data_IF_880974100514
#
_entry.id   IF_880974100514
#
_cell.length_a   1.000
_cell.length_b   1.000
_cell.length_c   1.000
_cell.angle_alpha   90.00
_cell.angle_beta   90.00
_cell.angle_gamma   90.00
#
_symmetry.space_group_name_H-M   'P 1'
#
loop_
_entity.id
_entity.type
_entity.pdbx_description
1 polymer ?
#
# COMPACT_ATOMS: atom_id res chain seq x y z
N UNK A 1 0.42 1.37 4.79
CA UNK A 1 0.03 0.53 4.85
C UNK A 1 0.39 -0.62 4.18
N UNK A 2 0.46 -1.79 4.75
CA UNK A 2 1.00 -2.68 3.48
C UNK A 2 -0.08 -3.95 3.32
N UNK A 3 -0.07 -4.65 2.02
CA UNK A 3 -0.93 -6.03 1.77
C UNK A 3 -0.08 -6.76 1.09
N UNK A 4 -0.78 -7.96 0.93
CA UNK A 4 -0.01 -8.86 0.02
C UNK A 4 0.31 -8.94 -1.48
N UNK A 5 0.91 -9.08 -1.87
CA UNK A 5 1.68 -8.85 -3.33
C UNK A 5 0.30 -10.11 -4.11
N UNK A 6 -0.88 -9.14 -4.74
CA UNK A 6 -1.51 -10.01 -5.43
C UNK A 6 -0.50 -10.68 -6.58
N UNK A 7 -1.23 -11.98 -6.48
CA UNK A 7 -1.03 -13.26 -7.54
C UNK A 7 -1.33 -12.66 -8.66
N UNK A 8 -0.70 -11.36 -9.65
CA UNK A 8 -0.99 -11.43 -11.54
C UNK A 8 -1.10 -12.89 -11.88
N UNK A 9 -1.80 -13.24 -12.69
CA UNK A 9 -2.58 -14.39 -13.40
C UNK A 9 -1.23 -14.32 -14.86
N UNK A 10 -0.81 -15.37 -14.81
CA UNK A 10 0.19 -15.61 -16.19
C UNK A 10 0.34 -14.39 -16.55
N UNK A 11 0.98 -13.64 -16.78
CA UNK A 11 1.03 -12.86 -18.38
C UNK A 11 1.31 -13.42 -19.50
N UNK A 12 0.07 -13.62 -20.43
CA UNK A 12 0.20 -13.71 -21.33
C UNK A 12 0.63 -12.41 -22.23
N UNK A 13 2.24 -12.45 -22.24
CA UNK A 13 2.58 -11.64 -23.16
C UNK A 13 2.57 -13.20 -24.53
N UNK A 14 2.16 -12.88 -25.43
CA UNK A 14 2.35 -13.38 -26.66
C UNK A 14 3.50 -12.99 -27.14
N UNK A 15 4.19 -13.93 -27.12
CA UNK A 15 5.53 -14.00 -27.22
C UNK A 15 5.59 -15.48 -28.28
N UNK A 16 5.55 -16.11 -29.39
CA UNK A 16 5.78 -17.28 -30.03
C UNK A 16 7.28 -16.89 -30.35
N UNK A 17 7.83 -18.48 -29.99
CA UNK A 17 8.88 -18.73 -30.15
C UNK A 17 10.17 -18.20 -28.98
N UNK A 18 10.98 -19.08 -28.94
CA UNK A 18 12.44 -18.82 -28.85
C UNK A 18 13.13 -18.37 -27.27
N UNK A 19 13.91 -19.56 -26.80
CA UNK A 19 15.07 -19.35 -25.63
C UNK A 19 15.37 -18.53 -24.99
N UNK A 20 15.40 -19.40 -23.24
CA UNK A 20 16.18 -18.69 -22.40
C UNK A 20 16.09 -17.21 -21.99
N UNK A 21 15.05 -16.74 -21.53
CA UNK A 21 14.60 -15.97 -20.91
C UNK A 21 15.10 -15.99 -19.42
N UNK A 22 16.28 -15.98 -18.70
CA UNK A 22 16.99 -15.62 -17.56
C UNK A 22 15.55 -14.82 -16.75
N UNK A 23 14.68 -15.71 -16.10
CA UNK A 23 13.72 -14.77 -14.87
C UNK A 23 14.36 -14.20 -14.29
N UNK A 24 13.71 -12.81 -15.05
CA UNK A 24 13.85 -11.28 -14.73
C UNK A 24 13.74 -11.60 -13.26
N UNK A 25 14.98 -11.25 -12.34
CA UNK A 25 14.22 -11.44 -10.86
C UNK A 25 13.79 -9.92 -10.40
N UNK A 26 12.62 -10.72 -9.90
CA UNK A 26 11.65 -9.25 -9.93
C UNK A 26 12.44 -8.31 -8.29
N UNK A 27 12.15 -7.45 -9.36
CA UNK A 27 12.51 -6.05 -7.58
C UNK A 27 11.25 -6.23 -6.91
N UNK A 28 11.59 -7.01 -6.13
CA UNK A 28 10.98 -7.13 -4.33
C UNK A 28 11.13 -5.85 -3.62
N UNK A 29 10.28 -5.23 -2.83
CA UNK A 29 10.47 -4.36 -1.42
C UNK A 29 11.03 -5.56 -0.92
N UNK A 30 12.06 -5.17 0.61
CA UNK A 30 12.57 -5.98 1.26
C UNK A 30 11.84 -4.78 2.53
N UNK A 31 10.81 -5.36 3.68
CA UNK A 31 10.25 -4.78 4.43
C UNK A 31 11.00 -5.33 5.93
N UNK A 32 11.55 -4.91 6.63
CA UNK A 32 11.59 -5.48 8.08
C UNK A 32 10.75 -5.13 9.04
N UNK A 33 10.21 -5.81 9.93
CA UNK A 33 9.20 -5.77 10.92
C UNK A 33 9.49 -6.19 12.37
N UNK A 34 8.86 -5.83 13.37
CA UNK A 34 9.66 -6.32 14.20
C UNK A 34 8.43 -7.75 14.40
N UNK A 35 8.63 -8.64 16.18
CA UNK A 35 8.31 -9.87 16.09
C UNK A 35 6.65 -9.16 16.19
N UNK A 36 5.72 -8.38 16.63
CA UNK A 36 4.63 -8.05 17.06
C UNK A 36 3.84 -7.71 15.34
N UNK A 37 4.65 -7.36 14.37
CA UNK A 37 4.33 -7.08 13.28
C UNK A 37 3.55 -5.67 13.52
N UNK A 38 4.00 -4.59 14.29
CA UNK A 38 3.28 -3.33 14.62
C UNK A 38 4.42 -2.08 13.83
N UNK A 39 5.52 -2.65 14.06
CA UNK A 39 6.52 -1.34 14.13
C UNK A 39 7.29 -1.68 12.62
N UNK A 40 7.51 -0.78 11.59
CA UNK A 40 8.29 -1.00 10.54
C UNK A 40 9.37 0.14 11.12
N UNK A 41 10.79 -1.65 11.07
CA UNK A 41 12.01 -1.17 11.37
C UNK A 41 13.20 -1.11 10.02
N UNK A 42 12.69 -1.96 9.03
CA UNK A 42 13.30 -1.48 7.52
C UNK A 42 12.61 -1.46 6.67
N UNK A 43 12.83 -0.45 5.27
CA UNK A 43 12.34 -0.62 4.01
C UNK A 43 13.52 -0.60 3.34
N UNK A 44 13.85 -1.48 2.04
CA UNK A 44 14.70 -1.22 1.28
C UNK A 44 13.78 -1.35 -0.01
N UNK A 45 13.63 -0.70 -1.26
CA UNK A 45 13.31 -0.68 -2.35
C UNK A 45 14.10 -1.69 -3.32
N UNK A 46 13.56 -2.12 -4.18
CA UNK A 46 13.89 -3.00 -5.32
C UNK A 46 14.71 -2.06 -5.95
N UNK A 47 14.78 -1.23 -6.26
CA UNK A 47 15.73 -0.14 -6.79
C UNK A 47 16.67 -0.16 -5.76
N UNK A 48 16.89 -0.08 -4.76
CA UNK A 48 17.73 0.23 -4.04
C UNK A 48 18.67 -1.18 -3.65
N UNK A 49 17.72 -2.30 -3.98
CA UNK A 49 18.79 -3.61 -3.79
C UNK A 49 19.34 -4.51 -5.24
N UNK A 50 20.58 -4.35 -5.61
CA UNK A 50 21.05 -4.82 -6.49
C UNK A 50 21.59 -6.63 -6.19
N UNK A 51 22.05 -6.92 -4.98
CA UNK A 51 22.59 -7.81 -4.39
C UNK A 51 22.32 -7.95 -3.31
N UNK A 52 22.70 -6.96 -2.51
CA UNK A 52 22.86 -7.31 -1.03
C UNK A 52 22.00 -6.06 -0.23
N UNK A 53 21.29 -6.65 0.93
CA UNK A 53 20.42 -5.19 1.94
C UNK A 53 21.34 -4.97 2.76
N UNK A 54 22.25 -3.87 3.23
CA UNK A 54 22.22 -3.33 4.49
C UNK A 54 21.39 -2.99 5.53
N UNK A 55 21.21 -3.55 6.13
CA UNK A 55 20.78 -3.07 8.03
C UNK A 55 21.41 -2.94 9.08
N UNK A 56 21.05 -1.65 9.69
CA UNK A 56 21.61 -0.91 10.41
C UNK A 56 21.76 -1.89 11.56
N UNK A 57 22.92 -2.46 12.65
CA UNK A 57 23.34 -2.93 13.96
C UNK A 57 22.16 -2.20 14.77
N UNK A 58 22.32 -0.78 14.68
CA UNK A 58 21.33 0.28 15.86
C UNK A 58 20.14 -0.64 16.05
N UNK A 59 19.32 -1.23 14.78
CA UNK A 59 18.14 -1.46 14.73
C UNK A 59 17.77 -2.57 15.43
N UNK A 60 18.71 -3.97 14.68
CA UNK A 60 18.84 -5.14 15.45
C UNK A 60 19.50 -5.12 17.08
N UNK A 61 20.51 -4.05 17.58
CA UNK A 61 20.60 -3.89 19.18
C UNK A 61 19.47 -3.87 20.05
N UNK A 62 18.34 -2.80 18.99
CA UNK A 62 17.13 -2.69 19.72
C UNK A 62 16.09 -3.22 19.91
N UNK A 63 15.38 -4.22 19.02
CA UNK A 63 14.47 -4.92 18.72
C UNK A 63 15.15 -6.34 19.34
N UNK A 64 16.35 -6.86 19.37
CA UNK A 64 16.50 -8.00 19.29
C UNK A 64 16.10 -8.85 18.08
N UNK A 65 15.00 -8.75 17.54
CA UNK A 65 14.43 -9.31 16.43
C UNK A 65 14.33 -8.71 15.10
N UNK A 66 14.23 -9.13 14.18
CA UNK A 66 13.04 -8.76 13.13
C UNK A 66 13.16 -9.71 12.18
N UNK A 67 11.93 -9.60 11.98
CA UNK A 67 11.41 -10.49 10.74
C UNK A 67 11.17 -9.46 9.28
N UNK A 68 11.98 -10.03 8.45
CA UNK A 68 12.11 -10.11 7.13
C UNK A 68 10.96 -10.25 6.03
N UNK A 69 10.56 -9.72 4.71
CA UNK A 69 9.01 -9.83 4.18
C UNK A 69 9.99 -9.13 2.66
N UNK A 70 9.51 -9.96 1.84
CA UNK A 70 9.71 -9.74 0.41
C UNK A 70 7.94 -9.69 -0.34
N UNK A 71 7.33 -10.29 0.39
CA UNK A 71 5.98 -10.67 -0.49
C UNK A 71 4.45 -9.57 0.48
N UNK A 72 4.92 -8.45 0.85
CA UNK A 72 4.78 -7.11 1.00
C UNK A 72 4.55 -6.08 0.05
N UNK A 73 3.19 -5.07 -0.74
CA UNK A 73 3.22 -4.69 -1.37
C UNK A 73 2.82 -3.01 -0.51
N UNK A 74 3.55 -2.06 -1.09
CA UNK A 74 3.20 -0.91 -0.10
C UNK A 74 2.15 0.15 -1.16
N UNK A 75 0.48 -0.10 -0.12
CA UNK A 75 -0.60 0.26 -0.68
C UNK A 75 -0.61 1.50 -1.11
N UNK A 76 0.49 2.40 -0.34
CA UNK A 76 0.88 4.01 -0.23
C UNK A 76 -0.32 4.88 -0.10
N UNK A 77 -0.91 4.02 1.31
CA UNK A 77 -1.50 5.03 2.46
C UNK A 77 -1.01 4.97 3.68
N UNK A 78 -0.61 6.29 3.50
CA UNK A 78 0.11 6.91 4.84
C UNK A 78 -0.66 8.04 5.96
N UNK A 79 -0.49 7.53 6.76
CA UNK A 79 -1.09 8.34 8.07
C UNK A 79 0.17 8.91 8.83
N UNK A 80 0.38 10.47 8.68
CA UNK A 80 1.85 10.95 9.61
C UNK A 80 1.02 12.31 11.05
N UNK A 81 2.17 11.74 11.94
CA UNK A 81 1.42 12.99 12.73
C UNK A 81 2.06 13.98 11.99
N UNK A 82 1.08 15.34 12.38
CA UNK A 82 1.15 16.58 11.54
C UNK A 82 2.88 17.71 12.00
N UNK A 83 3.11 17.52 13.62
CA UNK A 83 4.38 18.00 13.56
C UNK A 83 5.54 16.93 13.23
N UNK A 84 5.74 16.00 12.88
CA UNK A 84 6.89 15.28 13.07
C UNK A 84 6.88 15.50 11.04
N UNK A 85 5.97 15.75 10.59
CA UNK A 85 5.55 14.94 8.69
C UNK A 85 6.59 16.90 8.97
N UNK A 86 5.99 18.01 9.09
CA UNK A 86 6.72 19.45 9.35
C UNK A 86 7.78 19.96 9.56
N UNK A 87 8.42 18.91 11.05
CA UNK A 87 9.59 18.89 11.11
C UNK A 87 10.72 18.37 9.95
N UNK A 88 9.95 17.18 9.89
CA UNK A 88 11.07 16.40 7.98
C UNK A 88 11.27 17.45 6.94
N UNK A 89 9.90 17.94 6.68
CA UNK A 89 9.67 18.91 5.33
C UNK A 89 10.43 20.04 5.08
N UNK A 90 10.17 20.76 7.11
CA UNK A 90 11.39 22.13 6.95
C UNK A 90 12.55 22.36 6.85
N UNK A 91 13.41 21.06 7.41
CA UNK A 91 14.35 20.36 7.89
C UNK A 91 14.86 19.41 6.08
N UNK A 92 13.96 19.15 5.30
CA UNK A 92 14.95 18.32 4.08
C UNK A 92 13.79 18.51 3.18
N UNK A 93 13.84 20.20 2.56
CA UNK A 93 13.41 21.04 1.46
C UNK A 93 13.39 20.27 0.04
N UNK A 94 14.67 19.14 -0.02
CA UNK A 94 15.12 18.83 -1.62
C UNK A 94 13.79 17.03 -1.22
N UNK A 95 13.20 16.66 -0.58
CA UNK A 95 12.69 15.97 -0.33
C UNK A 95 11.83 15.70 -1.58
N UNK A 96 10.79 14.39 -2.33
CA UNK A 96 9.68 14.95 -3.39
C UNK A 96 9.09 13.71 -3.47
N UNK A 97 9.50 12.77 -2.26
CA UNK A 97 8.54 11.38 -2.16
C UNK A 97 8.62 10.82 -0.94
N UNK A 98 7.11 10.62 -1.02
CA UNK A 98 6.83 9.99 0.31
C UNK A 98 7.56 8.78 0.76
N UNK A 99 7.21 7.85 -0.49
CA UNK A 99 7.78 6.30 -0.16
C UNK A 99 8.99 6.30 -0.62
N UNK A 100 10.44 7.21 -1.38
CA UNK A 100 11.35 7.15 -1.71
C UNK A 100 12.14 7.97 -0.96
N UNK A 101 11.49 9.12 0.06
CA UNK A 101 12.35 10.12 0.64
C UNK A 101 11.80 10.39 2.19
N UNK A 102 10.73 10.19 2.37
CA UNK A 102 9.58 10.78 3.64
C UNK A 102 10.23 9.48 4.44
N UNK A 103 9.45 8.31 3.99
CA UNK A 103 9.38 7.46 5.16
C UNK A 103 10.57 6.50 5.02
N UNK A 104 11.11 6.70 4.10
CA UNK A 104 12.72 5.91 4.51
C UNK A 104 13.54 6.39 5.44
N UNK A 105 13.42 7.82 5.44
CA UNK A 105 14.18 8.95 6.46
C UNK A 105 13.39 8.39 7.50
N UNK A 106 11.90 8.54 7.96
CA UNK A 106 11.49 8.53 8.98
C UNK A 106 11.73 7.44 9.89
N UNK A 107 11.72 6.07 9.20
CA UNK A 107 12.38 4.58 9.50
C UNK A 107 13.85 4.45 10.10
N UNK A 108 14.71 5.37 9.19
CA UNK A 108 16.26 5.24 9.81
C UNK A 108 16.38 6.40 10.56
N UNK A 109 15.53 7.05 10.73
CA UNK A 109 15.72 8.15 12.17
C UNK A 109 14.91 7.89 13.42
N UNK A 110 13.77 7.17 13.43
CA UNK A 110 13.15 6.48 14.42
C UNK A 110 13.84 5.95 16.00
N UNK A 111 14.89 5.90 15.61
CA UNK A 111 15.97 5.36 16.21
C UNK A 111 17.17 6.10 16.93
N UNK A 112 17.22 7.70 16.08
CA UNK A 112 17.89 8.63 16.82
C UNK A 112 17.07 9.44 17.62
N UNK A 113 18.06 9.82 18.93
CA UNK A 113 17.75 10.96 20.14
C UNK A 113 18.37 11.99 19.05
N UNK A 114 17.32 12.69 19.44
CA UNK A 114 17.19 14.31 19.66
C UNK A 114 18.50 15.23 20.04
N UNK A 115 19.24 14.23 21.08
CA UNK A 115 20.49 14.54 21.53
C UNK A 115 21.62 15.19 20.66
N UNK A 116 21.56 14.73 19.37
CA UNK A 116 22.58 14.77 18.43
C UNK A 116 22.30 15.89 17.54
N UNK A 117 20.87 16.63 17.67
CA UNK A 117 20.34 17.50 16.86
C UNK A 117 20.50 19.14 17.78
N UNK A 118 20.35 18.62 18.65
CA UNK A 118 20.48 19.98 19.79
C UNK A 118 21.67 20.50 19.76
N UNK A 119 22.00 21.90 18.76
CA UNK A 119 22.26 22.77 18.86
C UNK A 119 20.99 23.77 18.98
N UNK A 120 21.07 24.45 20.12
CA UNK A 120 19.84 25.66 19.93
C UNK A 120 18.41 25.53 20.00
N UNK A 121 17.32 26.38 20.62
CA UNK A 121 16.14 26.25 21.68
C UNK A 121 15.01 26.04 22.31
N UNK A 122 14.24 24.86 22.61
CA UNK A 122 12.88 25.62 23.02
C UNK A 122 11.99 26.40 22.75
N UNK A 123 10.36 25.93 22.23
CA UNK A 123 9.57 26.58 22.00
C UNK A 123 8.36 25.75 22.36
N UNK A 124 7.92 25.75 23.65
CA UNK A 124 6.33 24.68 24.25
C UNK A 124 5.54 25.51 23.48
N UNK A 125 4.48 25.27 22.76
CA UNK A 125 3.15 25.44 22.65
C UNK A 125 2.23 24.52 23.30
N UNK A 126 1.26 24.87 24.04
CA UNK A 126 0.12 23.90 24.34
C UNK A 126 -0.95 24.84 23.20
N UNK A 127 -1.57 23.54 22.69
CA UNK A 127 -2.45 23.97 21.90
C UNK A 127 -3.53 22.86 22.08
N UNK A 128 -4.38 23.17 22.74
CA UNK A 128 -6.00 22.17 23.38
C UNK A 128 -6.84 22.75 22.11
N UNK A 129 -6.90 21.77 20.70
CA UNK A 129 -7.91 21.93 20.17
C UNK A 129 -9.05 20.42 19.99
N UNK A 130 -10.27 20.14 20.56
CA UNK A 130 -11.06 19.38 20.08
C UNK A 130 -11.74 19.28 19.67
N UNK A 131 -11.14 18.31 17.97
CA UNK A 131 -12.22 18.13 16.38
C UNK A 131 -12.41 16.66 16.60
N UNK A 132 -14.05 17.03 16.71
CA UNK A 132 -15.34 16.01 16.74
C UNK A 132 -14.61 14.60 15.62
N UNK A 133 -14.27 13.45 15.77
CA UNK A 133 -14.51 12.60 14.79
C UNK A 133 -14.39 11.64 15.08
N UNK A 134 -15.74 10.57 15.45
CA UNK A 134 -15.96 9.87 16.63
C UNK A 134 -16.08 8.21 15.91
N UNK A 135 -15.68 8.27 14.30
CA UNK A 135 -15.66 7.49 13.58
C UNK A 135 -13.75 6.68 13.37
N UNK A 136 -12.93 7.74 13.12
CA UNK A 136 -11.44 7.73 13.23
C UNK A 136 -11.24 7.27 14.82
N UNK A 137 -11.78 7.31 16.02
CA UNK A 137 -11.02 7.05 17.01
C UNK A 137 -10.81 5.33 17.36
N UNK A 138 -12.00 4.41 16.79
CA UNK A 138 -11.80 2.79 16.24
C UNK A 138 -10.46 2.38 16.05
N UNK A 139 -10.51 2.55 14.69
CA UNK A 139 -9.16 2.72 14.08
C UNK A 139 -7.97 2.87 14.63
N UNK A 140 -7.90 3.71 15.43
CA UNK A 140 -6.65 4.64 16.29
C UNK A 140 -6.55 3.64 17.48
N UNK A 141 -7.57 3.85 18.17
CA UNK A 141 -7.55 2.94 19.22
C UNK A 141 -6.96 1.44 18.97
N UNK A 142 -7.23 0.61 17.76
CA UNK A 142 -6.49 -0.67 17.10
C UNK A 142 -5.28 -0.78 17.44
N UNK A 143 -4.79 0.42 16.61
CA UNK A 143 -3.41 0.54 16.07
C UNK A 143 -2.91 0.75 17.69
N UNK A 144 -3.51 1.62 18.56
CA UNK A 144 -2.65 2.41 19.64
C UNK A 144 -2.85 0.90 20.38
N UNK A 145 -3.94 0.41 20.75
CA UNK A 145 -4.30 -1.00 21.79
C UNK A 145 -3.38 -1.98 21.41
N UNK A 146 -2.71 -1.87 20.55
CA UNK A 146 -1.96 -2.94 19.48
C UNK A 146 -0.89 -2.66 20.00
N UNK A 147 -0.35 -1.45 20.22
CA UNK A 147 0.98 -0.84 20.41
C UNK A 147 1.58 -0.45 21.71
N UNK A 148 0.49 -1.28 22.80
CA UNK A 148 0.74 -1.25 24.15
C UNK A 148 1.31 -2.40 25.00
N UNK A 149 2.67 -2.88 24.19
CA UNK A 149 3.22 -4.16 24.51
C UNK A 149 4.89 -2.84 24.61
N UNK A 150 5.83 -3.13 25.39
CA UNK A 150 7.01 -1.74 25.47
C UNK A 150 7.50 -2.20 24.57
N UNK A 151 7.37 -0.95 23.52
CA UNK A 151 7.82 -1.06 22.39
C UNK A 151 9.55 -0.71 22.53
N UNK A 152 10.18 -1.20 21.76
CA UNK A 152 11.88 -1.59 21.56
C UNK A 152 12.63 -0.08 21.79
N UNK A 153 11.84 1.07 21.47
CA UNK A 153 12.16 2.55 21.84
C UNK A 153 12.33 2.64 23.16
N UNK A 154 11.20 1.97 23.91
CA UNK A 154 11.82 2.05 25.87
C UNK A 154 13.04 1.47 26.16
N UNK A 155 13.96 0.63 25.25
CA UNK A 155 15.11 0.55 25.55
C UNK A 155 16.19 1.74 25.27
N UNK A 156 15.97 1.99 24.76
CA UNK A 156 16.64 3.37 23.87
C UNK A 156 16.29 4.46 24.62
N UNK A 157 14.93 5.06 25.57
CA UNK A 157 14.69 5.73 26.26
C UNK A 157 15.69 5.90 27.39
N UNK A 158 16.01 5.03 28.19
CA UNK A 158 16.60 5.21 29.43
C UNK A 158 18.05 5.55 28.92
N UNK A 159 18.69 6.60 29.71
CA UNK A 159 20.09 7.13 29.62
C UNK A 159 21.01 5.88 30.61
N UNK A 160 22.29 5.74 30.71
CA UNK A 160 23.14 4.71 31.40
C UNK A 160 22.60 5.36 33.17
N UNK A 161 22.43 6.45 33.36
CA UNK A 161 22.51 7.19 34.49
C UNK A 161 20.61 7.42 35.14
N UNK A 162 20.29 6.33 34.56
CA UNK A 162 18.62 6.38 35.09
C UNK A 162 18.09 7.41 34.84
N UNK A 163 18.44 8.38 34.49
CA UNK A 163 17.16 9.52 33.70
C UNK A 163 16.45 9.21 33.06
N UNK A 164 14.90 9.68 32.99
CA UNK A 164 14.23 9.89 32.17
C UNK A 164 14.57 11.07 31.12
N UNK A 165 15.51 11.34 29.97
CA UNK A 165 15.17 12.05 29.52
C UNK A 165 14.02 12.00 28.23
N UNK A 166 13.58 12.46 28.27
CA UNK A 166 12.16 12.33 26.69
C UNK A 166 12.69 12.86 25.46
N UNK A 167 13.52 11.83 25.47
CA UNK A 167 14.10 11.57 23.89
C UNK A 167 12.60 11.38 22.76
N UNK A 168 12.42 12.80 22.26
CA UNK A 168 11.27 12.95 21.78
C UNK A 168 11.98 11.62 20.19
N UNK A 169 11.43 10.39 19.73
CA UNK A 169 11.62 9.10 19.13
C UNK A 169 9.92 9.43 18.20
N UNK A 170 10.17 9.91 16.83
CA UNK A 170 9.24 9.08 16.06
C UNK A 170 8.64 7.68 16.19
N UNK A 171 7.88 7.25 15.79
CA UNK A 171 7.56 5.27 15.62
C UNK A 171 7.42 5.38 14.69
N UNK A 172 7.60 4.54 14.23
CA UNK A 172 7.44 3.89 12.14
C UNK A 172 6.28 2.66 12.84
N UNK A 173 5.34 3.05 12.61
CA UNK A 173 4.28 1.78 12.38
C UNK A 173 3.66 1.43 11.17
N UNK A 174 3.34 0.19 11.02
CA UNK A 174 2.46 -0.61 9.90
C UNK A 174 1.47 -1.15 10.29
N UNK A 175 0.62 -1.36 9.69
CA UNK A 175 -0.63 -1.73 9.50
C UNK A 175 -0.64 -3.10 7.79
N UNK A 176 -0.50 -3.70 8.43
CA UNK A 176 -0.91 -4.95 7.37
C UNK A 176 -2.38 -5.77 7.16
N UNK A 177 -2.74 -5.59 5.99
CA UNK A 177 -4.02 -5.61 5.49
C UNK A 177 -4.27 -7.47 6.05
N UNK A 178 -5.10 -7.84 6.33
CA UNK A 178 -5.73 -9.31 6.67
C UNK A 178 -6.09 -9.87 4.94
N UNK A 179 -5.42 -10.79 5.06
CA UNK A 179 -5.72 -11.95 3.95
C UNK A 179 -7.01 -11.67 3.11
N UNK A 180 -7.89 -11.52 4.12
CA UNK A 180 -9.59 -11.72 3.95
C UNK A 180 -9.97 -10.18 3.38
N UNK A 181 -9.26 -9.23 3.24
CA UNK A 181 -9.08 -7.66 2.90
C UNK A 181 -9.14 -7.38 1.14
N UNK A 182 -9.76 -7.37 0.41
CA UNK A 182 -9.27 -6.60 -1.12
C UNK A 182 -8.48 -5.60 -0.79
N UNK A 183 -6.98 -5.72 -1.12
CA UNK A 183 -6.33 -4.37 -0.68
C UNK A 183 -5.03 -4.35 -1.66
N UNK A 184 -5.33 -3.96 -3.47
CA UNK A 184 -4.62 -3.48 -4.48
C UNK A 184 -4.26 -1.86 -4.75
N UNK A 185 -3.18 -2.23 -5.44
CA UNK A 185 -2.88 -0.35 -6.07
C UNK A 185 -2.46 -0.25 -7.26
N UNK A 186 -3.23 0.36 -7.50
CA UNK A 186 -4.28 0.94 -9.06
C UNK A 186 -2.94 2.35 -9.32
N UNK A 187 -1.49 1.95 -9.80
CA UNK A 187 -0.47 3.02 -10.05
C UNK A 187 0.28 2.25 -11.67
N UNK A 188 -0.78 1.27 -12.44
CA UNK A 188 -0.15 1.36 -14.21
C UNK A 188 -1.23 0.13 -14.49
N UNK A 189 -1.10 0.58 -15.72
CA UNK A 189 -2.28 -0.38 -16.80
C UNK A 189 -2.46 -1.45 -16.33
N UNK A 190 -1.66 -2.13 -16.30
CA UNK A 190 -1.37 -3.88 -15.72
C UNK A 190 -2.24 -3.68 -14.43
N UNK A 191 -1.81 -3.36 -13.49
CA UNK A 191 -2.46 -3.39 -12.34
C UNK A 191 -4.24 -2.59 -11.96
N UNK A 192 -4.27 -1.97 -13.34
CA UNK A 192 -5.54 -0.93 -13.87
C UNK A 192 -6.55 -3.01 -14.21
N UNK A 193 -5.82 -3.31 -15.07
CA UNK A 193 -6.31 -4.51 -16.03
C UNK A 193 -6.69 -5.45 -15.28
N UNK A 194 -5.84 -6.04 -13.95
CA UNK A 194 -5.63 -7.32 -13.37
C UNK A 194 -6.89 -6.74 -11.51
N UNK A 195 -6.88 -5.46 -11.60
CA UNK A 195 -7.78 -5.18 -10.63
C UNK A 195 -9.31 -5.18 -11.57
N UNK A 196 -9.72 -4.71 -12.47
CA UNK A 196 -10.93 -4.82 -13.26
C UNK A 196 -11.22 -6.41 -13.64
N UNK A 197 -10.15 -7.45 -13.54
CA UNK A 197 -10.64 -8.87 -13.61
C UNK A 197 -10.95 -9.38 -11.97
N UNK A 198 -10.32 -9.11 -11.30
CA UNK A 198 -10.51 -9.29 -10.01
C UNK A 198 -11.85 -8.88 -9.54
N UNK A 199 -12.05 -7.66 -9.76
CA UNK A 199 -13.90 -7.23 -9.92
C UNK A 199 -14.83 -7.50 -10.21
N UNK A 200 -14.60 -8.12 -11.18
CA UNK A 200 -15.25 -8.63 -11.94
C UNK A 200 -15.90 -10.35 -12.05
N UNK A 201 -14.76 -10.71 -11.28
CA UNK A 201 -14.38 -12.47 -10.55
C UNK A 201 -14.54 -12.06 -9.24
N UNK A 202 -13.81 -13.20 -8.88
CA UNK A 202 -13.41 -13.37 -7.39
C UNK A 202 -13.87 -12.07 -6.10
N UNK A 203 -13.99 -10.58 -6.53
CA UNK A 203 -13.99 -9.35 -5.93
C UNK A 203 -15.38 -9.24 -6.35
N UNK A 204 -15.98 -9.75 -6.82
CA UNK A 204 -17.69 -9.08 -7.07
C UNK A 204 -18.05 -8.39 -6.22
N UNK A 205 -18.21 -9.17 -5.14
CA UNK A 205 -18.84 -9.36 -3.99
C UNK A 205 -18.60 -7.72 -3.48
N UNK A 206 -17.24 -6.89 -3.72
CA UNK A 206 -17.37 -5.29 -3.63
C UNK A 206 -18.28 -4.31 -4.25
N UNK A 207 -18.38 -5.02 -5.53
CA UNK A 207 -19.43 -4.67 -6.03
C UNK A 207 -20.76 -4.61 -6.43
N UNK A 208 -21.67 -3.67 -6.02
CA UNK A 208 -22.92 -3.68 -6.13
C UNK A 208 -23.73 -4.67 -7.03
N UNK A 209 -25.10 -5.63 -6.19
CA UNK A 209 -25.16 -6.65 -7.29
C UNK A 209 -25.50 -6.20 -8.57
N UNK A 210 -26.41 -5.27 -8.74
CA UNK A 210 -26.98 -4.62 -9.99
C UNK A 210 -26.58 -3.99 -11.34
N UNK A 211 -24.88 -3.95 -11.62
CA UNK A 211 -24.14 -3.45 -12.43
C UNK A 211 -23.45 -4.59 -13.02
N UNK A 212 -24.07 -5.80 -13.19
CA UNK A 212 -23.95 -7.10 -13.89
C UNK A 212 -24.25 -6.65 -15.43
N UNK A 213 -25.55 -5.63 -15.43
CA UNK A 213 -26.04 -5.17 -16.93
C UNK A 213 -26.98 -4.21 -15.98
N UNK A 214 -26.49 -2.73 -16.34
CA UNK A 214 -27.20 -1.90 -16.06
C UNK A 214 -29.09 -2.08 -16.60
N UNK A 215 -30.06 -1.35 -16.09
CA UNK A 215 -31.64 -2.24 -16.44
C UNK A 215 -32.02 -1.96 -17.86
N UNK A 216 -30.77 -1.22 -18.84
CA UNK A 216 -31.48 -1.17 -19.56
C UNK A 216 -30.78 -1.43 -21.05
N UNK A 217 -29.81 -2.49 -21.38
CA UNK A 217 -29.02 -2.28 -22.78
C UNK A 217 -29.66 -3.03 -23.66
N UNK A 218 -29.48 -2.63 -24.81
CA UNK A 218 -30.17 -3.09 -25.86
C UNK A 218 -29.30 -4.02 -26.29
N UNK A 219 -29.47 -4.99 -26.22
CA UNK A 219 -28.52 -6.40 -26.90
C UNK A 219 -29.80 -6.87 -28.30
N UNK A 220 -28.57 -6.48 -29.80
CA UNK A 220 -29.30 -7.26 -30.70
C UNK A 220 -29.53 -8.48 -30.86
N UNK A 221 -29.91 -9.12 -32.04
CA UNK A 221 -30.06 -10.62 -32.26
C UNK A 221 -28.67 -11.51 -31.98
N UNK A 222 -28.58 -12.66 -31.67
CA UNK A 222 -27.42 -13.61 -31.98
C UNK A 222 -26.12 -12.79 -31.08
N UNK A 223 -26.15 -11.64 -30.34
CA UNK A 223 -25.72 -11.11 -29.13
C UNK A 223 -25.24 -12.04 -27.65
N UNK A 224 -23.87 -12.37 -27.40
CA UNK A 224 -24.21 -12.84 -26.20
C UNK A 224 -22.75 -11.94 -25.45
N UNK A 225 -22.59 -11.94 -24.37
CA UNK A 225 -21.98 -11.38 -23.04
C UNK A 225 -21.51 -12.52 -22.15
N UNK A 226 -20.36 -12.96 -22.31
CA UNK A 226 -19.63 -14.10 -21.63
C UNK A 226 -19.47 -14.11 -19.88
N UNK A 227 -19.17 -14.70 -19.12
CA UNK A 227 -18.88 -14.40 -17.68
C UNK A 227 -17.94 -13.52 -17.40
N UNK A 228 -17.85 -12.93 -16.21
CA UNK A 228 -16.59 -11.69 -15.91
C UNK A 228 -16.68 -10.55 -16.96
N UNK A 229 -18.00 -10.27 -17.48
CA UNK A 229 -17.78 -8.71 -18.46
C UNK A 229 -18.94 -7.47 -17.48
N UNK A 230 -18.91 -7.01 -17.97
CA UNK A 230 -20.01 -5.65 -17.36
C UNK A 230 -20.24 -4.73 -18.49
N UNK A 231 -21.42 -4.58 -18.36
CA UNK A 231 -21.99 -3.26 -19.66
C UNK A 231 -22.51 -2.07 -18.49
N UNK A 232 -22.17 -1.18 -18.90
CA UNK A 232 -23.04 -0.27 -18.51
C UNK A 232 -24.13 0.21 -18.80
N UNK A 233 -25.12 0.67 -17.77
CA UNK A 233 -26.27 1.37 -18.27
C UNK A 233 -26.58 2.15 -19.31
N UNK A 234 -27.63 2.00 -20.50
CA UNK A 234 -27.69 2.83 -21.83
C UNK A 234 -26.97 2.31 -22.88
N UNK A 235 -26.02 1.11 -22.89
CA UNK A 235 -24.82 1.10 -24.07
C UNK A 235 -26.09 -0.09 -24.78
N UNK A 236 -25.82 -0.04 -25.93
CA UNK A 236 -26.61 -0.41 -26.87
C UNK A 236 -25.63 -1.35 -27.96
N UNK A 237 -25.56 -2.61 -28.31
CA UNK A 237 -25.02 -3.69 -29.03
C UNK A 237 -25.89 -4.31 -30.32
N UNK A 238 -25.19 -4.23 -31.43
CA UNK A 238 -26.16 -4.46 -32.48
C UNK A 238 -25.73 -6.46 -32.83
N UNK A 239 -26.11 -6.66 -34.20
CA UNK A 239 -26.54 -8.07 -34.11
C UNK A 239 -25.48 -9.04 -33.67
N UNK A 240 -25.43 -10.59 -33.90
CA UNK A 240 -24.07 -10.76 -33.75
C UNK A 240 -22.71 -10.43 -33.20
N UNK A 241 -22.86 -10.15 -31.74
CA UNK A 241 -21.84 -9.25 -31.63
C UNK A 241 -21.22 -10.00 -29.90
N UNK A 242 -20.15 -10.37 -29.46
CA UNK A 242 -19.33 -11.49 -28.28
C UNK A 242 -18.61 -10.40 -27.37
N UNK A 243 -18.85 -10.58 -26.48
CA UNK A 243 -18.14 -10.10 -25.01
C UNK A 243 -17.75 -10.87 -24.10
N UNK A 244 -16.21 -11.03 -24.23
CA UNK A 244 -15.86 -11.93 -22.88
C UNK A 244 -14.82 -11.13 -21.91
N UNK A 245 -14.70 -11.07 -21.54
CA UNK A 245 -13.73 -10.67 -20.12
C UNK A 245 -13.29 -9.22 -20.19
N UNK A 246 -14.65 -8.47 -20.38
CA UNK A 246 -14.60 -7.22 -21.10
C UNK A 246 -15.63 -5.92 -19.77
N UNK A 247 -14.98 -4.97 -19.97
CA UNK A 247 -16.32 -4.02 -19.18
C UNK A 247 -16.50 -2.83 -20.33
N UNK A 248 -17.67 -2.91 -20.33
CA UNK A 248 -17.80 -1.34 -21.41
C UNK A 248 -18.84 -0.32 -20.74
N UNK A 249 -18.24 0.33 -20.99
CA UNK A 249 -18.90 2.20 -19.90
C UNK A 249 -20.37 2.16 -20.48
N UNK A 250 -21.05 3.21 -19.57
CA UNK A 250 -22.41 3.59 -19.78
C UNK A 250 -22.36 4.51 -21.14
N UNK A 251 -23.56 4.28 -21.98
CA UNK A 251 -24.13 5.05 -23.06
C UNK A 251 -23.05 4.47 -24.35
N UNK A 252 -22.06 3.61 -24.30
CA UNK A 252 -21.52 2.89 -25.43
C UNK A 252 -22.50 2.55 -26.29
N UNK A 253 -22.04 2.62 -27.68
CA UNK A 253 -22.67 2.07 -29.00
C UNK A 253 -21.86 0.92 -29.84
N UNK A 254 -22.06 -0.04 -29.63
CA UNK A 254 -21.13 -1.01 -30.21
C UNK A 254 -22.26 -1.53 -31.54
N UNK A 255 -21.69 -1.63 -32.90
CA UNK A 255 -22.27 -2.02 -33.71
C UNK A 255 -22.40 -3.66 -34.15
N UNK A 256 -22.86 -4.15 -35.04
CA UNK A 256 -22.52 -5.31 -35.57
C UNK A 256 -21.58 -6.04 -35.90
N UNK A 257 -21.96 -7.30 -35.64
CA UNK A 257 -20.46 -8.64 -35.95
C UNK A 257 -18.83 -8.06 -35.25
N UNK A 258 -19.58 -7.32 -33.82
CA UNK A 258 -17.98 -6.96 -33.12
C UNK A 258 -17.85 -7.85 -32.20
N UNK A 259 -16.15 -8.42 -31.69
CA UNK A 259 -15.97 -9.22 -31.09
C UNK A 259 -15.03 -8.30 -29.83
N UNK A 260 -15.42 -8.39 -28.48
CA UNK A 260 -14.46 -7.77 -27.16
C UNK A 260 -14.31 -8.84 -27.05
N UNK A 261 -12.56 -8.64 -26.49
CA UNK A 261 -12.07 -9.36 -26.01
C UNK A 261 -10.90 -9.10 -24.48
#
# INVERSE_FOLDING_TARGET
MLCSIPVSGPSESGSSGGKDKAKKLGRYNIIGLDPSKQFLLHIATGAEIEKDARISKRILHAVGQMEMRSDLMDAHMYAFKRSVLQEVLDVKDTFQSLKEDVLPYLVRSQLKSEALLNRTPQGEENGNEKVSSQNNQAFISRILANASTPSFHGIYSKNPDGSSSTRKTHKCCVYIASSSSYCVRLNSIQAFMDINRDVTGDADHLLSPNNIIGPSPKLGTKTTVGPNCRLGEGSEMGDKCQVKRSIIGRHCRIGSHVKVR
#
